data_IF_175637621603
#
_entry.id   IF_175637621603
#
_cell.length_a   1.000
_cell.length_b   1.000
_cell.length_c   1.000
_cell.angle_alpha   90.00
_cell.angle_beta   90.00
_cell.angle_gamma   90.00
#
_symmetry.space_group_name_H-M   'P 1'
#
loop_
_entity.id
_entity.type
_entity.pdbx_description
1 polymer ?
#
# COMPACT_ATOMS: atom_id res chain seq x y z
N UNK A 1 61.11 32.65 30.23
CA UNK A 1 60.13 34.31 29.97
C UNK A 1 60.72 34.28 28.85
N UNK A 2 60.13 34.49 28.05
CA UNK A 2 59.37 35.38 27.11
C UNK A 2 58.13 34.83 26.77
N UNK A 3 57.03 36.10 26.77
CA UNK A 3 55.67 36.58 26.51
C UNK A 3 55.49 36.34 25.18
N UNK A 4 53.93 35.40 24.64
CA UNK A 4 53.43 35.94 23.00
C UNK A 4 52.40 35.93 23.62
N UNK A 5 51.64 36.84 23.46
CA UNK A 5 50.31 36.72 23.50
C UNK A 5 49.92 38.05 22.51
N UNK A 6 48.66 37.53 21.59
CA UNK A 6 47.97 38.30 21.03
C UNK A 6 47.71 38.62 19.44
N UNK A 7 47.48 37.20 18.47
CA UNK A 7 47.64 37.65 17.73
C UNK A 7 46.00 36.93 17.18
N UNK A 8 45.02 35.47 18.06
CA UNK A 8 44.17 34.35 17.59
C UNK A 8 42.70 35.58 17.73
N UNK A 9 42.40 36.69 18.94
CA UNK A 9 41.03 36.90 18.11
C UNK A 9 40.90 38.18 16.96
N UNK A 10 41.91 38.81 16.57
CA UNK A 10 41.70 40.14 15.35
C UNK A 10 41.53 38.98 14.09
N UNK A 11 41.88 38.08 13.72
CA UNK A 11 41.86 37.16 12.50
C UNK A 11 40.23 36.46 12.58
N UNK A 12 39.78 36.19 13.84
CA UNK A 12 38.42 35.63 13.99
C UNK A 12 37.30 36.67 13.75
N UNK A 13 37.30 38.11 14.18
CA UNK A 13 36.65 39.45 14.10
C UNK A 13 36.69 39.34 12.75
N UNK A 14 37.52 39.59 11.67
CA UNK A 14 38.03 39.75 10.42
C UNK A 14 36.82 38.64 9.30
N UNK A 15 36.76 37.55 9.94
CA UNK A 15 36.30 36.42 8.99
C UNK A 15 34.46 36.63 9.39
N UNK A 16 34.33 37.20 10.19
CA UNK A 16 32.78 37.52 10.44
C UNK A 16 32.44 38.56 10.25
N UNK A 17 33.50 39.70 9.41
CA UNK A 17 32.74 40.67 9.06
C UNK A 17 32.28 40.59 7.65
N UNK A 18 33.56 39.58 6.94
CA UNK A 18 33.70 39.32 5.59
C UNK A 18 31.71 38.36 5.34
N UNK A 19 32.20 37.51 5.91
CA UNK A 19 30.99 36.96 6.05
C UNK A 19 29.35 37.38 6.09
N UNK A 20 29.58 38.55 6.64
CA UNK A 20 28.05 39.45 7.10
C UNK A 20 28.17 40.10 5.54
N UNK A 21 29.12 41.11 5.43
CA UNK A 21 29.00 41.50 4.14
C UNK A 21 28.81 40.90 2.89
N UNK A 22 28.92 39.66 2.41
CA UNK A 22 28.69 38.91 1.54
C UNK A 22 27.43 38.18 1.34
N UNK A 23 27.18 38.16 2.73
CA UNK A 23 25.33 37.75 3.17
C UNK A 23 24.44 38.37 2.68
N UNK A 24 24.52 39.66 2.65
CA UNK A 24 23.83 40.85 2.52
C UNK A 24 23.25 41.23 1.01
N UNK A 25 24.71 40.69 -0.07
CA UNK A 25 24.63 41.05 -1.79
C UNK A 25 23.52 40.32 -2.51
N UNK A 26 22.45 39.23 -2.32
CA UNK A 26 22.33 38.59 -3.01
C UNK A 26 20.96 38.81 -2.73
N UNK A 27 19.92 39.31 -2.03
CA UNK A 27 18.36 39.64 -2.20
C UNK A 27 18.19 41.23 -2.64
N UNK A 28 18.05 41.17 -4.09
CA UNK A 28 17.20 41.87 -4.83
C UNK A 28 16.39 41.37 -5.65
N UNK A 29 15.22 41.47 -5.89
CA UNK A 29 14.50 40.77 -7.23
C UNK A 29 14.23 42.32 -8.30
N UNK A 30 14.55 41.90 -9.33
CA UNK A 30 14.25 42.96 -10.45
C UNK A 30 13.75 42.27 -11.36
N UNK A 31 12.19 42.51 -12.00
CA UNK A 31 11.83 42.12 -13.08
C UNK A 31 12.15 42.93 -14.35
N UNK A 32 12.03 42.10 -15.64
CA UNK A 32 12.01 42.77 -17.01
C UNK A 32 11.37 41.09 -17.58
N UNK A 33 10.49 41.89 -18.24
CA UNK A 33 9.33 40.96 -19.49
C UNK A 33 9.62 40.46 -20.75
N UNK A 34 9.40 39.75 -21.57
CA UNK A 34 9.51 38.63 -22.84
C UNK A 34 9.63 39.19 -24.14
N UNK A 35 10.60 38.81 -25.09
CA UNK A 35 10.55 38.75 -26.27
C UNK A 35 10.49 37.45 -26.96
N UNK A 36 9.43 37.16 -28.18
CA UNK A 36 9.28 35.73 -28.70
C UNK A 36 10.88 35.74 -29.57
N UNK A 37 11.19 34.32 -29.84
CA UNK A 37 10.42 33.74 -30.97
C UNK A 37 11.31 32.02 -31.30
N UNK A 38 10.75 31.19 -31.73
CA UNK A 38 10.88 30.03 -32.80
C UNK A 38 11.07 28.78 -31.52
N UNK A 39 9.89 27.92 -31.62
CA UNK A 39 9.66 26.72 -32.63
C UNK A 39 10.37 25.82 -32.69
N UNK A 40 10.70 24.67 -31.45
CA UNK A 40 10.94 23.28 -31.02
C UNK A 40 10.20 22.54 -30.36
N UNK A 41 9.45 21.40 -31.16
CA UNK A 41 8.91 20.28 -30.93
C UNK A 41 9.07 19.96 -29.28
N UNK A 42 7.95 20.18 -28.68
CA UNK A 42 7.24 19.71 -27.95
C UNK A 42 6.68 18.12 -27.44
N UNK A 43 8.17 17.28 -27.00
CA UNK A 43 7.87 16.08 -26.63
C UNK A 43 6.83 16.36 -25.22
N UNK A 44 5.75 16.10 -24.71
CA UNK A 44 4.83 16.54 -23.72
C UNK A 44 5.63 15.20 -22.57
N UNK A 45 6.64 15.38 -22.26
CA UNK A 45 6.98 14.74 -20.53
C UNK A 45 6.35 15.21 -19.53
N UNK A 46 5.32 14.33 -19.91
CA UNK A 46 4.28 14.65 -18.62
C UNK A 46 4.82 14.45 -17.22
N UNK A 47 4.77 15.46 -16.48
CA UNK A 47 5.58 15.91 -15.03
C UNK A 47 4.88 15.24 -14.13
N UNK A 48 4.91 14.66 -12.73
CA UNK A 48 4.25 14.12 -12.09
C UNK A 48 3.15 14.42 -10.66
N UNK A 49 2.75 15.46 -10.92
CA UNK A 49 1.92 15.61 -10.04
C UNK A 49 0.90 16.61 -10.23
N UNK A 50 0.56 16.14 -11.23
CA UNK A 50 -1.11 16.71 -11.53
C UNK A 50 -2.35 16.50 -10.43
N UNK A 51 -1.95 16.90 -9.04
CA UNK A 51 -3.12 16.98 -8.04
C UNK A 51 -3.81 18.22 -8.37
N UNK A 52 -4.93 18.30 -9.10
CA UNK A 52 -5.85 19.01 -9.47
C UNK A 52 -5.88 20.05 -7.96
N UNK A 53 -5.75 21.37 -7.76
CA UNK A 53 -6.04 22.01 -6.37
C UNK A 53 -7.41 22.46 -6.17
N UNK A 54 -8.14 21.72 -5.94
CA UNK A 54 -9.36 21.97 -5.23
C UNK A 54 -9.21 22.22 -3.95
N UNK A 55 -10.42 23.53 -4.19
CA UNK A 55 -10.36 23.75 -2.29
C UNK A 55 -11.65 22.77 -2.06
N UNK A 56 -11.24 22.61 -0.62
CA UNK A 56 -12.28 21.81 0.25
C UNK A 56 -13.78 22.67 0.83
N UNK A 57 -14.70 22.03 0.20
CA UNK A 57 -15.70 22.90 0.96
C UNK A 57 -15.63 23.10 2.85
N UNK A 58 -16.27 24.23 2.62
CA UNK A 58 -16.52 24.58 4.17
C UNK A 58 -17.42 23.09 5.22
N UNK A 59 -16.72 22.99 6.37
CA UNK A 59 -16.77 21.44 6.71
C UNK A 59 -16.85 22.11 8.20
N UNK A 60 -17.78 21.09 9.20
CA UNK A 60 -17.74 21.64 10.60
C UNK A 60 -17.53 19.73 11.23
N UNK A 61 -16.30 19.46 11.92
CA UNK A 61 -15.75 18.83 12.39
C UNK A 61 -15.01 19.24 13.57
N UNK A 62 -15.30 18.32 14.48
CA UNK A 62 -14.27 18.45 15.94
C UNK A 62 -12.85 19.17 15.82
N UNK A 63 -12.18 19.71 16.52
CA UNK A 63 -10.73 20.45 16.20
C UNK A 63 -9.88 19.32 16.76
N UNK A 64 -8.76 18.78 15.84
CA UNK A 64 -7.80 18.01 16.23
C UNK A 64 -7.25 18.88 17.94
N UNK A 65 -7.10 17.86 18.30
CA UNK A 65 -6.54 18.40 19.93
C UNK A 65 -4.93 17.87 19.74
N UNK A 66 -3.84 19.34 19.67
CA UNK A 66 -2.24 19.00 19.52
C UNK A 66 -2.36 18.00 20.58
N UNK A 67 -2.32 18.58 21.61
CA UNK A 67 -2.00 17.83 23.07
C UNK A 67 -2.16 16.61 23.83
N UNK A 68 -3.55 16.15 22.48
CA UNK A 68 -4.06 15.04 22.88
C UNK A 68 -4.11 14.00 21.89
N UNK A 69 -3.35 12.60 22.22
CA UNK A 69 -2.93 11.41 21.18
C UNK A 69 -4.45 10.85 20.45
N UNK A 70 -4.41 10.81 19.28
CA UNK A 70 -5.56 10.48 18.84
C UNK A 70 -5.58 8.55 19.52
N UNK A 71 -4.45 7.87 19.45
CA UNK A 71 -4.74 6.38 20.10
C UNK A 71 -3.31 6.13 21.30
N UNK A 72 -3.37 5.83 22.23
CA UNK A 72 -2.11 6.02 23.10
C UNK A 72 -1.02 4.11 23.64
N UNK A 73 -2.62 3.44 22.84
CA UNK A 73 -1.70 2.20 22.90
C UNK A 73 -1.43 1.25 21.91
N UNK A 74 -1.13 2.25 20.61
CA UNK A 74 -0.59 1.49 19.20
C UNK A 74 -0.16 2.74 18.85
N UNK A 75 1.46 2.32 18.16
CA UNK A 75 1.85 3.57 17.02
C UNK A 75 1.15 3.58 16.31
N UNK A 76 1.19 4.92 15.89
CA UNK A 76 -0.08 5.41 14.62
C UNK A 76 0.75 6.20 13.39
N UNK A 77 2.12 6.34 12.96
CA UNK A 77 3.43 6.76 12.65
C UNK A 77 4.76 5.43 12.77
N UNK A 78 4.81 5.34 11.47
CA UNK A 78 6.26 4.53 11.55
C UNK A 78 7.24 5.16 11.75
N UNK A 79 8.80 4.86 11.74
CA UNK A 79 9.77 5.95 11.89
C UNK A 79 10.43 6.51 10.48
N UNK A 80 9.89 6.07 9.33
CA UNK A 80 9.45 6.63 8.07
C UNK A 80 8.31 7.85 7.48
N UNK A 81 7.46 7.93 8.69
CA UNK A 81 6.88 9.14 8.55
C UNK A 81 5.15 8.60 7.99
N UNK A 82 5.26 7.35 7.75
CA UNK A 82 3.96 6.87 7.23
C UNK A 82 3.25 6.50 7.99
N UNK A 83 1.73 7.11 8.07
CA UNK A 83 0.64 6.78 8.85
C UNK A 83 0.52 4.85 8.99
N UNK A 84 -0.01 4.79 10.21
CA UNK A 84 -0.42 3.58 10.76
C UNK A 84 -1.98 3.08 10.97
N UNK A 85 -2.48 3.21 10.14
CA UNK A 85 -3.86 2.78 9.68
C UNK A 85 -4.74 2.29 10.66
N UNK A 86 -5.08 3.03 11.85
CA UNK A 86 -6.07 2.36 13.03
C UNK A 86 -7.50 3.75 13.14
N UNK A 87 -8.60 2.81 13.68
CA UNK A 87 -9.48 3.38 13.92
C UNK A 87 -9.40 4.44 15.04
N UNK A 88 -10.12 5.76 14.70
CA UNK A 88 -9.22 7.09 15.86
C UNK A 88 -8.56 8.26 15.02
N UNK A 89 -7.56 7.00 13.86
CA UNK A 89 -6.56 7.91 13.46
C UNK A 89 -6.90 9.12 12.26
N UNK A 90 -8.05 8.89 11.55
CA UNK A 90 -8.57 9.42 10.82
C UNK A 90 -9.91 10.19 10.42
N UNK A 91 -10.49 11.13 10.14
CA UNK A 91 -11.70 11.45 9.87
C UNK A 91 -11.91 11.63 8.49
N UNK A 92 -12.89 10.60 8.14
CA UNK A 92 -13.58 9.84 7.05
C UNK A 92 -13.97 11.18 6.19
N UNK A 93 -14.82 11.98 6.50
CA UNK A 93 -15.39 12.90 5.72
C UNK A 93 -14.83 13.67 5.23
N UNK A 94 -13.37 14.03 5.85
CA UNK A 94 -12.32 15.02 5.36
C UNK A 94 -11.62 14.34 4.25
N UNK A 95 -11.36 12.95 4.20
CA UNK A 95 -10.60 11.93 3.57
C UNK A 95 -11.54 12.15 2.25
N UNK A 96 -12.82 11.67 2.58
CA UNK A 96 -13.97 11.62 1.75
C UNK A 96 -14.22 12.61 0.45
N UNK A 97 -14.16 13.85 1.18
CA UNK A 97 -13.69 15.27 -0.04
C UNK A 97 -12.94 15.01 -0.89
N UNK A 98 -11.74 14.74 -0.30
CA UNK A 98 -10.12 14.95 -0.95
C UNK A 98 -10.05 13.91 -1.86
N UNK A 99 -10.55 12.95 -2.02
CA UNK A 99 -10.35 11.49 -3.11
C UNK A 99 -12.39 11.80 -4.00
N UNK A 100 -13.47 12.38 -3.56
CA UNK A 100 -14.17 12.42 -4.25
C UNK A 100 -14.03 14.00 -5.14
N UNK A 101 -12.97 15.10 -4.88
CA UNK A 101 -13.11 15.73 -5.64
C UNK A 101 -12.17 15.84 -6.29
N UNK A 102 -10.93 14.39 -6.35
CA UNK A 102 -10.58 13.84 -7.76
C UNK A 102 -11.00 12.78 -8.50
N UNK A 103 -12.35 12.51 -8.29
CA UNK A 103 -12.68 11.33 -8.92
C UNK A 103 -12.36 10.02 -9.14
N UNK A 104 -11.98 9.93 -7.81
CA UNK A 104 -11.11 8.63 -7.84
C UNK A 104 -11.59 7.57 -8.25
N UNK A 105 -10.72 6.36 -8.65
CA UNK A 105 -11.99 5.14 -8.84
C UNK A 105 -11.17 4.09 -8.62
N UNK A 106 -11.43 3.13 -7.62
CA UNK A 106 -10.18 1.95 -7.21
C UNK A 106 -10.59 0.44 -7.92
N UNK A 107 -9.75 -0.12 -8.24
CA UNK A 107 -9.80 -1.42 -8.70
C UNK A 107 -9.33 -2.20 -7.24
N UNK A 108 -10.17 -3.61 -7.10
CA UNK A 108 -10.14 -4.19 -6.36
C UNK A 108 -9.66 -5.65 -6.66
N UNK A 109 -8.72 -6.18 -6.84
CA UNK A 109 -8.18 -7.47 -7.68
C UNK A 109 -8.06 -8.46 -6.38
N UNK A 110 -8.94 -9.98 -6.92
CA UNK A 110 -9.10 -10.92 -6.38
C UNK A 110 -9.24 -12.12 -7.03
N UNK A 111 -8.53 -12.97 -6.65
CA UNK A 111 -8.53 -14.33 -7.63
C UNK A 111 -9.26 -15.53 -7.06
N UNK A 112 -9.72 -16.27 -7.22
CA UNK A 112 -10.87 -17.13 -7.26
C UNK A 112 -10.78 -18.26 -8.14
N UNK A 113 -9.41 -19.21 -8.08
CA UNK A 113 -9.00 -20.03 -8.43
C UNK A 113 -9.32 -21.64 -8.13
N UNK A 114 -9.96 -22.44 -8.74
CA UNK A 114 -10.69 -23.65 -8.31
C UNK A 114 -11.76 -23.47 -7.24
N UNK A 115 -11.60 -24.31 -6.24
CA UNK A 115 -12.48 -24.39 -4.96
C UNK A 115 -13.11 -22.58 -4.69
N UNK A 116 -12.08 -21.91 -4.78
CA UNK A 116 -11.83 -20.77 -4.24
C UNK A 116 -12.75 -19.68 -4.92
N UNK A 117 -13.34 -19.89 -5.66
CA UNK A 117 -15.05 -19.53 -6.50
C UNK A 117 -15.99 -19.75 -5.35
N UNK A 118 -15.98 -20.38 -4.66
CA UNK A 118 -17.05 -20.66 -3.82
C UNK A 118 -17.19 -19.61 -2.44
N UNK A 119 -16.20 -18.84 -2.56
CA UNK A 119 -15.94 -17.41 -1.50
C UNK A 119 -16.42 -16.15 -2.27
N UNK A 120 -16.63 -16.25 -3.49
CA UNK A 120 -16.77 -14.86 -4.52
C UNK A 120 -18.15 -14.21 -3.61
N UNK A 121 -19.21 -14.93 -3.79
CA UNK A 121 -20.54 -14.16 -2.87
C UNK A 121 -20.70 -13.61 -1.70
N UNK A 122 -19.91 -14.29 -0.74
CA UNK A 122 -19.44 -13.58 0.24
C UNK A 122 -19.00 -12.09 0.12
N UNK A 123 -18.00 -12.74 -0.40
CA UNK A 123 -16.99 -11.39 -0.88
C UNK A 123 -17.24 -10.37 -1.13
N UNK A 124 -18.11 -10.26 -2.61
CA UNK A 124 -18.58 -9.65 -3.15
C UNK A 124 -19.98 -8.64 -2.77
N UNK A 125 -20.62 -9.91 -1.87
CA UNK A 125 -21.83 -9.09 -1.40
C UNK A 125 -21.07 -8.34 -0.21
N UNK A 126 -20.36 -8.62 0.80
CA UNK A 126 -19.90 -8.05 1.85
C UNK A 126 -19.25 -6.38 1.26
N UNK A 127 -18.30 -6.89 -0.09
CA UNK A 127 -17.08 -5.82 -0.52
C UNK A 127 -18.44 -4.35 -0.96
N UNK A 128 -20.07 -4.73 -1.28
CA UNK A 128 -20.51 -3.65 -1.98
C UNK A 128 -20.91 -2.85 -0.66
N UNK A 129 -21.11 -3.91 0.65
CA UNK A 129 -21.88 -2.72 1.77
C UNK A 129 -20.22 -2.07 2.45
N UNK A 130 -19.65 -2.22 2.30
CA UNK A 130 -18.15 -1.61 3.29
C UNK A 130 -16.71 -1.21 2.50
N UNK A 131 -16.85 -1.90 1.35
CA UNK A 131 -15.53 -1.15 0.88
C UNK A 131 -15.61 0.36 -0.12
N UNK A 132 -15.06 1.00 0.06
CA UNK A 132 -14.84 2.57 -0.93
C UNK A 132 -16.42 3.14 -1.33
N UNK A 133 -17.26 2.98 0.00
CA UNK A 133 -18.71 2.97 -0.38
C UNK A 133 -19.04 4.76 -0.93
N UNK A 134 -19.24 4.76 -2.06
CA UNK A 134 -19.58 6.16 -2.25
C UNK A 134 -18.57 6.54 -3.33
N UNK A 135 -17.55 5.81 -3.66
CA UNK A 135 -16.55 5.96 -4.55
C UNK A 135 -16.38 5.06 -5.75
N UNK A 136 -15.92 5.54 -7.16
CA UNK A 136 -16.37 4.82 -8.35
C UNK A 136 -15.17 3.59 -7.74
N UNK A 137 -15.53 2.24 -8.30
CA UNK A 137 -15.21 0.57 -8.05
C UNK A 137 -15.31 -0.23 -9.51
N UNK A 138 -13.90 -0.71 -9.29
CA UNK A 138 -14.33 -1.72 -10.45
C UNK A 138 -13.70 -2.77 -9.65
N UNK A 139 -13.98 -3.64 -9.97
CA UNK A 139 -13.86 -5.51 -9.59
C UNK A 139 -13.28 -6.13 -10.56
N UNK A 140 -12.24 -6.31 -9.89
CA UNK A 140 -11.41 -7.82 -11.15
C UNK A 140 -11.27 -9.18 -10.76
N UNK A 141 -11.94 -9.72 -11.05
CA UNK A 141 -12.49 -11.11 -10.80
C UNK A 141 -11.04 -11.59 -11.59
N UNK A 142 -10.25 -12.58 -11.37
CA UNK A 142 -9.40 -13.68 -11.92
C UNK A 142 -9.84 -15.07 -11.42
N UNK A 143 -10.36 -15.60 -12.18
CA UNK A 143 -10.64 -17.11 -12.03
C UNK A 143 -10.54 -17.86 -13.64
N UNK A 144 -10.39 -19.69 -13.07
CA UNK A 144 -10.75 -20.26 -13.77
C UNK A 144 -11.80 -20.88 -14.71
N UNK A 145 -12.57 -20.37 -13.92
CA UNK A 145 -14.09 -20.49 -14.38
C UNK A 145 -15.02 -19.98 -14.27
N UNK A 146 -15.21 -19.01 -15.40
CA UNK A 146 -16.00 -18.29 -15.87
C UNK A 146 -17.72 -17.99 -15.17
N UNK A 147 -18.06 -18.96 -15.52
CA UNK A 147 -19.29 -19.49 -15.27
C UNK A 147 -19.57 -19.52 -13.70
N UNK A 148 -18.48 -20.00 -13.17
CA UNK A 148 -18.95 -20.14 -11.78
C UNK A 148 -18.86 -18.59 -10.92
N UNK A 149 -18.11 -17.28 -11.99
CA UNK A 149 -18.12 -15.90 -10.92
C UNK A 149 -20.23 -15.52 -10.53
N UNK A 150 -20.63 -15.51 -9.40
CA UNK A 150 -22.16 -15.33 -9.13
C UNK A 150 -22.16 -13.84 -9.68
N UNK A 151 -23.87 -13.61 -9.86
CA UNK A 151 -24.48 -12.57 -10.27
C UNK A 151 -24.28 -11.93 -8.81
N UNK A 152 -24.05 -10.80 -8.60
CA UNK A 152 -23.93 -9.94 -7.60
C UNK A 152 -24.48 -8.35 -8.07
N UNK A 153 -25.31 -7.89 -7.42
CA UNK A 153 -26.15 -6.38 -7.59
C UNK A 153 -24.55 -5.90 -6.70
N UNK A 154 -24.36 -4.70 -7.98
CA UNK A 154 -23.61 -3.57 -7.68
C UNK A 154 -24.42 -2.23 -7.91
N UNK A 155 -23.77 -1.46 -6.76
CA UNK A 155 -24.30 -0.13 -6.25
C UNK A 155 -23.74 0.79 -7.86
N UNK A 156 -24.47 1.78 -7.84
CA UNK A 156 -24.38 2.99 -8.88
C UNK A 156 -22.69 3.02 -8.81
N UNK A 157 -22.50 3.35 -10.07
CA UNK A 157 -20.60 3.61 -10.26
C UNK A 157 -19.76 2.66 -10.04
N UNK A 158 -19.98 1.51 -9.79
CA UNK A 158 -19.64 0.37 -9.64
C UNK A 158 -19.39 -1.04 -10.66
N UNK A 159 -18.78 -1.36 -11.32
CA UNK A 159 -18.31 -2.65 -12.09
C UNK A 159 -17.79 -3.27 -12.35
N UNK A 160 -17.92 -4.73 -12.45
CA UNK A 160 -17.27 -5.94 -12.55
C UNK A 160 -16.73 -6.86 -13.58
N UNK A 161 -15.02 -6.61 -13.87
CA UNK A 161 -15.05 -7.33 -15.29
C UNK A 161 -14.34 -8.61 -14.58
N UNK A 162 -14.46 -10.05 -15.20
CA UNK A 162 -14.05 -11.31 -14.82
C UNK A 162 -13.16 -11.31 -15.68
N UNK A 163 -11.80 -11.48 -15.11
CA UNK A 163 -10.45 -11.82 -16.44
C UNK A 163 -9.90 -13.60 -16.00
N UNK A 164 -9.73 -14.31 -17.14
CA UNK A 164 -9.81 -15.69 -17.59
C UNK A 164 -8.76 -15.79 -17.77
N UNK A 165 -7.66 -16.88 -16.44
CA UNK A 165 -6.37 -17.22 -16.05
C UNK A 165 -6.31 -18.72 -15.85
N UNK A 166 -5.25 -18.95 -16.16
CA UNK A 166 -4.73 -20.38 -16.06
C UNK A 166 -4.95 -20.97 -14.25
N UNK A 167 -5.71 -22.29 -13.90
CA UNK A 167 -4.94 -22.75 -13.14
C UNK A 167 -3.83 -23.48 -13.15
N UNK A 168 -3.03 -23.19 -12.03
CA UNK A 168 -1.46 -23.98 -11.23
C UNK A 168 -2.02 -25.27 -10.61
N UNK A 169 -1.58 -26.07 -10.67
CA UNK A 169 -1.61 -27.60 -9.53
C UNK A 169 -1.60 -27.33 -8.65
N UNK A 170 -0.43 -26.82 -8.06
CA UNK A 170 -0.12 -26.37 -6.99
C UNK A 170 -0.81 -25.24 -5.97
N UNK A 171 -0.92 -25.38 -5.10
CA UNK A 171 -1.60 -24.18 -4.44
C UNK A 171 -1.05 -22.96 -3.87
N UNK A 172 0.56 -23.33 -3.89
CA UNK A 172 1.32 -22.50 -4.16
C UNK A 172 1.55 -21.57 -5.02
N UNK A 173 1.70 -22.19 -6.25
CA UNK A 173 2.20 -21.43 -7.79
C UNK A 173 0.58 -20.48 -7.86
N UNK A 174 -0.22 -21.35 -7.76
CA UNK A 174 -1.57 -20.15 -7.26
C UNK A 174 -1.41 -18.82 -6.64
N UNK A 175 -0.87 -18.77 -5.78
CA UNK A 175 -1.02 -17.32 -4.59
C UNK A 175 0.10 -16.77 -5.42
N UNK A 176 1.46 -17.42 -5.85
CA UNK A 176 2.68 -16.85 -6.40
C UNK A 176 2.46 -16.02 -7.46
N UNK A 177 1.68 -16.84 -8.36
CA UNK A 177 1.22 -16.28 -9.61
C UNK A 177 0.55 -15.28 -9.92
N UNK A 178 0.04 -14.79 -8.69
CA UNK A 178 -1.16 -13.49 -8.86
C UNK A 178 -0.11 -12.19 -8.95
N UNK A 179 1.30 -12.25 -8.76
CA UNK A 179 2.35 -11.54 -9.06
C UNK A 179 2.18 -11.26 -10.32
N UNK A 180 2.40 -12.02 -10.92
CA UNK A 180 2.90 -12.02 -12.38
C UNK A 180 1.51 -11.58 -13.36
N UNK A 181 -0.32 -11.67 -12.85
CA UNK A 181 -0.89 -11.80 -13.17
C UNK A 181 -1.15 -10.36 -13.15
N UNK A 182 -1.04 -9.52 -11.96
CA UNK A 182 -1.47 -8.65 -11.23
C UNK A 182 -0.52 -7.21 -12.49
N UNK A 183 0.67 -7.57 -12.17
CA UNK A 183 1.42 -7.02 -13.20
C UNK A 183 1.04 -6.38 -14.52
N UNK A 184 1.14 -7.60 -15.56
CA UNK A 184 0.48 -7.88 -17.03
C UNK A 184 -1.00 -7.11 -16.80
N UNK A 185 -1.59 -7.34 -15.99
CA UNK A 185 -3.22 -6.39 -16.23
C UNK A 185 -2.62 -5.18 -15.64
N UNK A 186 -2.25 -4.60 -14.88
CA UNK A 186 -1.41 -2.91 -14.59
C UNK A 186 -1.51 -2.65 -15.95
N UNK A 187 -0.40 -3.36 -17.40
CA UNK A 187 -0.14 -2.44 -18.34
C UNK A 187 -1.13 -2.84 -19.71
N UNK A 188 -1.93 -4.16 -19.44
CA UNK A 188 -2.55 -4.26 -20.11
C UNK A 188 -4.70 -3.24 -19.56
N UNK A 189 -4.87 -2.64 -18.59
CA UNK A 189 -5.97 -2.26 -17.96
C UNK A 189 -5.94 -1.53 -16.99
N UNK A 190 -5.32 -1.61 -16.19
CA UNK A 190 -5.51 -0.92 -14.86
C UNK A 190 -4.99 0.36 -15.06
N UNK A 191 -3.54 1.07 -15.31
CA UNK A 191 -3.06 2.12 -16.03
C UNK A 191 -4.53 2.81 -16.41
N UNK A 192 -5.16 2.70 -17.50
CA UNK A 192 -6.09 3.39 -17.79
C UNK A 192 -7.63 3.13 -17.50
N UNK A 193 -7.75 2.55 -16.15
CA UNK A 193 -9.11 2.17 -15.76
C UNK A 193 -9.47 2.84 -14.69
N UNK A 194 -8.36 2.74 -13.91
CA UNK A 194 -7.99 2.91 -11.88
C UNK A 194 -7.15 3.78 -11.49
N UNK A 195 -7.23 4.35 -10.61
CA UNK A 195 -5.95 5.56 -9.79
C UNK A 195 -5.38 4.45 -8.96
N UNK A 196 -5.83 3.52 -7.93
CA UNK A 196 -5.49 2.79 -7.07
C UNK A 196 -5.96 1.66 -7.41
N UNK A 197 -4.72 0.35 -6.95
CA UNK A 197 -5.49 -0.71 -6.53
C UNK A 197 -5.36 -1.50 -5.72
N UNK A 198 -6.14 -1.96 -5.24
CA UNK A 198 -6.13 -3.01 -3.93
C UNK A 198 -6.19 -4.97 -4.16
N UNK A 199 -5.04 -5.17 -3.75
CA UNK A 199 -4.67 -6.83 -4.19
C UNK A 199 -5.02 -7.18 -2.43
N UNK A 200 -6.10 -8.67 -2.62
CA UNK A 200 -6.72 -9.20 -1.52
C UNK A 200 -6.96 -10.22 -1.81
N UNK A 201 -6.89 -11.44 -1.27
CA UNK A 201 -7.64 -12.62 -0.64
C UNK A 201 -8.75 -13.03 -0.62
N UNK A 202 -9.47 -13.69 -1.52
CA UNK A 202 -11.01 -14.18 -1.46
C UNK A 202 -11.27 -14.53 -0.36
N UNK A 203 -10.80 -15.73 0.23
CA UNK A 203 -11.13 -16.23 1.30
C UNK A 203 -11.33 -15.67 2.65
N UNK A 204 -12.34 -14.44 2.15
CA UNK A 204 -12.41 -13.07 3.47
C UNK A 204 -13.65 -12.55 3.51
N UNK A 205 -14.06 -11.87 4.25
CA UNK A 205 -15.59 -10.92 4.08
C UNK A 205 -15.42 -9.41 4.73
N UNK A 206 -15.60 -8.51 4.30
CA UNK A 206 -16.03 -7.24 4.78
C UNK A 206 -17.01 -7.22 6.03
N UNK A 207 -16.85 -6.80 7.05
CA UNK A 207 -17.74 -6.24 8.30
C UNK A 207 -17.92 -5.03 8.86
N UNK A 208 -17.08 -4.51 8.65
CA UNK A 208 -17.05 -2.76 8.45
C UNK A 208 -16.46 -1.90 7.37
N UNK A 209 -16.28 -0.76 7.78
CA UNK A 209 -15.64 0.31 6.97
C UNK A 209 -14.10 -0.11 6.22
N UNK A 210 -14.11 -0.24 4.85
CA UNK A 210 -12.56 -0.46 4.38
C UNK A 210 -12.96 0.93 3.23
N UNK A 211 -12.18 2.17 3.43
CA UNK A 211 -12.48 2.68 2.51
C UNK A 211 -11.36 3.86 2.42
N UNK A 212 -11.18 5.12 1.48
CA UNK A 212 -10.12 5.92 1.06
C UNK A 212 -9.19 6.18 2.53
N UNK A 213 -9.17 6.07 3.65
CA UNK A 213 -8.37 6.05 4.21
C UNK A 213 -7.19 4.88 4.00
N UNK A 214 -7.31 3.70 3.16
CA UNK A 214 -6.03 3.40 2.97
C UNK A 214 -5.29 3.65 1.72
N UNK A 215 -6.08 4.64 0.91
CA UNK A 215 -5.16 4.60 -0.59
C UNK A 215 -3.90 5.99 -0.22
N UNK A 216 -3.29 5.21 -0.95
CA UNK A 216 -1.87 6.27 -0.87
C UNK A 216 -0.75 5.34 -1.84
N UNK A 217 0.29 5.78 -2.07
CA UNK A 217 1.44 5.35 -3.80
C UNK A 217 1.60 4.00 -3.28
N UNK A 218 1.29 3.59 -1.86
CA UNK A 218 1.98 2.30 -1.64
C UNK A 218 1.67 1.79 -0.13
N UNK A 219 0.96 0.44 0.06
CA UNK A 219 0.78 0.68 1.35
C UNK A 219 0.78 -1.08 1.43
N UNK A 220 1.18 -1.36 2.91
CA UNK A 220 1.12 -3.11 3.37
C UNK A 220 0.41 -3.26 4.72
N UNK A 221 -0.09 -4.48 4.93
CA UNK A 221 -0.95 -5.00 6.16
C UNK A 221 -0.58 -5.04 6.96
N UNK A 222 -0.22 -4.92 8.46
CA UNK A 222 0.58 -5.72 9.30
C UNK A 222 -0.29 -6.92 9.27
N UNK A 223 0.11 -8.42 9.81
CA UNK A 223 0.00 -9.58 9.84
C UNK A 223 -1.06 -9.53 10.84
N UNK A 224 -2.32 -10.49 11.54
CA UNK A 224 -2.42 -10.00 12.65
C UNK A 224 -1.69 -11.31 13.64
N UNK A 225 -1.33 -12.06 13.06
CA UNK A 225 -0.48 -12.99 14.02
C UNK A 225 0.79 -12.41 14.23
N UNK A 226 1.48 -11.13 14.18
CA UNK A 226 2.59 -10.78 14.50
C UNK A 226 2.80 -9.28 14.73
N UNK A 227 2.15 -8.69 14.46
CA UNK A 227 1.84 -7.40 14.68
C UNK A 227 2.61 -6.94 15.87
N UNK A 228 2.29 -7.79 17.13
CA UNK A 228 2.95 -7.78 18.51
C UNK A 228 4.70 -8.26 18.82
N UNK A 229 4.85 -8.82 17.60
CA UNK A 229 5.61 -10.14 17.58
C UNK A 229 7.34 -8.94 17.53
N UNK A 230 8.36 -9.20 18.07
CA UNK A 230 9.81 -8.67 17.52
C UNK A 230 10.05 -9.33 16.58
N UNK A 231 11.24 -9.03 15.94
CA UNK A 231 11.42 -8.80 14.61
C UNK A 231 12.51 -10.51 13.60
N UNK A 232 12.84 -10.57 15.64
CA UNK A 232 13.14 -11.95 14.89
C UNK A 232 12.63 -13.88 15.39
N UNK A 233 10.91 -13.14 15.90
CA UNK A 233 10.20 -14.26 15.81
C UNK A 233 9.26 -14.05 14.31
N UNK A 234 9.64 -12.89 13.87
CA UNK A 234 8.88 -13.14 12.02
C UNK A 234 9.37 -14.09 11.33
N UNK A 235 8.44 -14.74 10.05
CA UNK A 235 8.53 -16.01 9.45
C UNK A 235 8.87 -15.28 8.55
N UNK A 236 10.11 -14.34 8.06
CA UNK A 236 11.19 -14.35 6.93
C UNK A 236 11.71 -15.08 6.37
N UNK A 237 11.81 -14.93 4.81
CA UNK A 237 12.57 -15.99 4.52
C UNK A 237 14.15 -15.99 5.62
N UNK A 238 14.67 -16.72 5.71
CA UNK A 238 16.23 -17.11 5.94
C UNK A 238 16.93 -17.58 5.36
N UNK A 239 16.66 -18.34 4.68
CA UNK A 239 18.30 -18.68 3.80
C UNK A 239 18.25 -18.04 2.86
N UNK A 240 19.47 -17.71 3.42
CA UNK A 240 20.42 -16.53 1.89
C UNK A 240 20.15 -16.80 0.73
N UNK A 241 20.28 -17.96 -0.11
CA UNK A 241 20.10 -18.58 -1.56
C UNK A 241 18.73 -17.74 -1.83
N UNK A 242 17.53 -17.51 -1.19
CA UNK A 242 16.66 -17.00 -1.79
C UNK A 242 16.55 -15.44 -1.60
N UNK A 243 16.19 -14.88 -2.89
CA UNK A 243 16.06 -13.49 -3.11
C UNK A 243 14.96 -12.73 -2.33
N UNK A 244 14.17 -13.88 -1.06
CA UNK A 244 13.22 -13.07 0.05
C UNK A 244 14.17 -12.88 1.09
N UNK A 245 15.45 -13.45 1.12
CA UNK A 245 15.93 -13.64 2.48
C UNK A 245 16.07 -12.14 3.62
N UNK A 246 15.76 -12.43 4.06
CA UNK A 246 15.90 -11.26 5.55
C UNK A 246 16.83 -11.96 6.63
N UNK A 247 18.20 -10.73 6.84
CA UNK A 247 18.64 -10.78 8.02
C UNK A 247 17.70 -10.93 9.48
N UNK A 248 18.09 -11.56 10.75
CA UNK A 248 17.59 -11.68 11.77
C UNK A 248 17.65 -10.17 12.91
N UNK A 249 18.65 -9.64 12.42
CA UNK A 249 18.80 -7.87 12.99
C UNK A 249 17.93 -7.36 12.01
N UNK A 250 17.39 -7.09 10.90
CA UNK A 250 16.85 -6.41 10.14
C UNK A 250 14.74 -6.90 9.91
N UNK A 251 13.63 -5.80 9.16
CA UNK A 251 12.73 -6.01 9.35
C UNK A 251 12.00 -4.93 10.18
N UNK A 252 10.91 -4.45 9.66
CA UNK A 252 9.80 -3.22 10.60
C UNK A 252 9.13 -3.66 10.95
N UNK A 253 8.10 -4.08 10.07
CA UNK A 253 6.83 -5.26 10.52
C UNK A 253 6.63 -6.77 9.66
N UNK A 254 6.20 -7.40 10.28
CA UNK A 254 5.48 -8.74 9.08
C UNK A 254 4.38 -8.34 8.18
N UNK A 255 4.43 -8.19 7.28
CA UNK A 255 3.14 -7.63 6.02
C UNK A 255 2.63 -9.15 5.64
N UNK A 256 1.11 -8.61 5.84
CA UNK A 256 0.48 -10.02 4.90
C UNK A 256 0.16 -9.69 3.50
N UNK A 257 1.01 -11.15 2.71
CA UNK A 257 0.50 -11.17 1.58
C UNK A 257 -1.25 -11.53 0.71
N UNK A 258 -1.91 -11.14 1.96
CA UNK A 258 -3.29 -11.02 1.53
C UNK A 258 -4.19 -9.46 1.46
N UNK A 259 -3.55 -8.51 1.70
CA UNK A 259 -3.85 -7.30 1.68
C UNK A 259 -2.81 -6.27 1.35
N UNK A 260 -2.36 -6.13 0.19
CA UNK A 260 -1.46 -4.90 -0.15
C UNK A 260 -2.02 -3.87 -1.28
N UNK A 261 -1.74 -2.93 -1.36
CA UNK A 261 -1.86 -2.00 -2.86
C UNK A 261 -1.26 -0.89 -2.83
N UNK A 262 -1.94 0.14 -3.95
CA UNK A 262 -1.38 1.59 -3.99
C UNK A 262 -1.41 2.02 -5.27
N UNK A 263 -1.08 3.31 -5.55
CA UNK A 263 -1.47 3.52 -7.31
C UNK A 263 -1.05 2.79 -7.98
N UNK A 264 -1.37 2.77 -9.27
CA UNK A 264 -1.31 1.39 -10.27
C UNK A 264 0.65 1.33 -10.30
N UNK A 265 0.78 2.32 -11.02
CA UNK A 265 2.55 2.00 -10.53
C UNK A 265 2.71 1.46 -9.77
N UNK A 266 2.89 2.12 -8.30
CA UNK A 266 3.54 0.98 -7.32
C UNK A 266 3.09 -0.11 -7.38
N UNK A 267 1.92 -0.64 -7.20
CA UNK A 267 1.49 -1.75 -7.27
C UNK A 267 2.48 -2.85 -8.56
N UNK A 268 2.74 -2.61 -9.85
CA UNK A 268 3.12 -2.52 -11.01
C UNK A 268 4.46 -2.67 -10.14
N UNK A 269 5.03 -1.72 -10.01
CA UNK A 269 6.48 -2.30 -9.75
C UNK A 269 6.89 -3.40 -8.34
N UNK A 270 5.95 -3.43 -7.55
CA UNK A 270 6.08 -4.24 -6.23
C UNK A 270 5.65 -6.14 -6.95
N UNK A 271 4.78 -5.49 -7.56
CA UNK A 271 4.14 -7.27 -8.32
C UNK A 271 5.18 -7.99 -9.21
N UNK A 272 5.99 -6.97 -10.20
CA UNK A 272 6.96 -7.26 -10.73
C UNK A 272 8.02 -7.59 -10.19
N UNK A 273 9.05 -6.68 -9.61
CA UNK A 273 9.90 -7.29 -8.05
C UNK A 273 9.57 -8.62 -7.74
N UNK A 274 8.72 -8.83 -7.39
CA UNK A 274 8.12 -9.71 -6.53
C UNK A 274 8.38 -10.81 -7.55
N UNK A 275 7.83 -11.27 -8.49
CA UNK A 275 7.51 -11.84 -9.75
C UNK A 275 8.68 -12.58 -10.14
N UNK A 276 9.49 -11.60 -10.79
CA UNK A 276 11.10 -11.59 -11.10
C UNK A 276 11.97 -12.38 -10.32
N UNK A 277 11.66 -11.89 -8.87
CA UNK A 277 12.27 -12.79 -7.44
C UNK A 277 12.29 -13.96 -7.16
N UNK A 278 11.08 -14.14 -7.98
CA UNK A 278 10.32 -15.55 -7.46
C UNK A 278 10.83 -16.38 -8.64
N UNK A 279 11.19 -16.41 -10.03
CA UNK A 279 11.58 -16.66 -11.00
C UNK A 279 13.25 -16.74 -11.32
N UNK A 280 13.67 -16.26 -10.58
CA UNK A 280 15.23 -16.26 -9.55
C UNK A 280 15.44 -17.34 -8.63
N UNK A 281 14.11 -17.37 -7.69
CA UNK A 281 14.40 -18.46 -6.69
C UNK A 281 14.19 -20.02 -7.50
N UNK A 282 13.13 -19.92 -8.59
CA UNK A 282 12.92 -21.22 -9.02
C UNK A 282 13.79 -21.77 -9.69
N UNK A 283 14.81 -20.72 -10.40
CA UNK A 283 16.11 -21.11 -11.54
C UNK A 283 16.61 -21.96 -10.39
N UNK A 284 17.17 -21.22 -9.37
CA UNK A 284 18.34 -21.82 -7.97
C UNK A 284 17.62 -22.85 -7.24
N UNK A 285 16.34 -23.24 -7.95
CA UNK A 285 15.86 -24.71 -6.96
C UNK A 285 15.33 -24.06 -5.54
N UNK A 286 14.64 -23.04 -5.29
CA UNK A 286 14.91 -22.41 -3.81
C UNK A 286 12.74 -21.87 -4.06
N UNK A 287 12.29 -22.17 -3.10
CA UNK A 287 10.78 -21.89 -2.76
C UNK A 287 10.73 -20.83 -1.60
N UNK A 288 10.70 -19.90 -1.27
CA UNK A 288 10.53 -19.05 0.01
C UNK A 288 9.51 -19.26 0.66
N UNK A 289 10.07 -19.39 1.60
CA UNK A 289 8.95 -20.17 3.18
C UNK A 289 7.36 -20.01 3.27
N UNK A 290 7.40 -18.62 3.07
CA UNK A 290 5.48 -18.48 2.83
C UNK A 290 5.54 -17.78 1.63
N UNK A 291 6.08 -18.10 0.60
CA UNK A 291 5.83 -17.73 -1.00
C UNK A 291 6.21 -16.30 -1.23
N UNK A 292 5.00 -15.96 -2.16
CA UNK A 292 4.29 -14.22 -2.67
C UNK A 292 4.89 -13.24 -1.09
N UNK A 293 3.99 -14.12 -0.02
CA UNK A 293 4.64 -13.24 1.06
C UNK A 293 6.02 -12.26 1.71
N UNK A 294 6.80 -13.81 1.58
CA UNK A 294 8.33 -13.79 1.88
C UNK A 294 8.64 -12.91 0.94
N UNK A 295 8.36 -12.35 -0.54
CA UNK A 295 8.86 -11.71 -1.58
C UNK A 295 7.95 -10.18 -0.90
N UNK A 296 7.12 -10.27 -0.47
CA UNK A 296 6.51 -9.30 -0.61
C UNK A 296 7.40 -8.50 0.82
N UNK A 297 7.32 -9.17 1.29
CA UNK A 297 7.88 -8.70 3.18
C UNK A 297 9.44 -8.34 2.80
N UNK A 298 10.17 -8.71 1.90
CA UNK A 298 11.09 -8.25 0.74
C UNK A 298 10.90 -7.20 0.38
N UNK A 299 10.33 -6.72 -0.56
CA UNK A 299 10.17 -5.70 -1.29
C UNK A 299 9.82 -4.62 -0.05
N UNK A 300 8.66 -4.16 0.84
CA UNK A 300 8.27 -3.23 1.92
C UNK A 300 9.53 -3.12 2.49
N UNK A 301 10.48 -4.15 2.88
CA UNK A 301 11.52 -3.63 3.87
C UNK A 301 12.46 -2.74 3.25
N UNK A 302 12.50 -3.34 1.69
CA UNK A 302 13.95 -2.15 0.92
C UNK A 302 13.06 -0.98 0.41
N UNK A 303 11.63 -0.70 -0.13
CA UNK A 303 10.52 0.37 -0.52
C UNK A 303 9.65 0.58 0.38
N UNK A 304 10.13 1.36 1.63
CA UNK A 304 8.70 1.55 2.36
C UNK A 304 7.84 2.08 2.60
N UNK A 305 6.61 1.52 2.62
CA UNK A 305 5.06 1.89 2.24
C UNK A 305 5.03 3.36 2.91
N UNK A 306 4.41 3.94 2.14
CA UNK A 306 3.75 5.43 2.61
C UNK A 306 2.40 5.43 3.17
N UNK A 307 1.82 4.18 3.75
CA UNK A 307 1.39 4.07 4.78
C UNK A 307 0.92 2.43 4.66
N UNK A 308 0.71 1.93 6.36
CA UNK A 308 0.51 0.99 6.85
C UNK A 308 -0.75 0.86 7.45
N UNK A 309 -1.29 -0.59 6.93
CA UNK A 309 -2.96 -0.87 7.88
C UNK A 309 -2.97 -1.54 9.26
N UNK A 310 -3.03 -1.38 10.19
CA UNK A 310 -3.08 -2.08 11.11
C UNK A 310 -3.95 -3.45 11.02
N UNK A 311 -4.12 -4.61 11.67
CA UNK A 311 -4.64 -5.81 11.77
C UNK A 311 -6.08 -5.47 11.84
N UNK A 312 -6.80 -4.29 12.13
CA UNK A 312 -8.10 -4.12 11.72
C UNK A 312 -8.41 -4.42 10.24
N UNK A 313 -7.62 -4.30 9.15
CA UNK A 313 -7.86 -4.16 7.72
C UNK A 313 -7.72 -5.66 7.49
N UNK A 314 -6.87 -6.70 8.06
CA UNK A 314 -7.33 -8.22 7.85
C UNK A 314 -7.35 -9.22 9.57
N UNK A 315 -7.90 -9.31 9.61
CA UNK A 315 -8.32 -10.30 10.98
C UNK A 315 -8.50 -11.87 10.78
N UNK A 316 -8.36 -12.93 11.71
CA UNK A 316 -8.40 -13.89 12.24
C UNK A 316 -9.30 -14.16 13.55
N UNK A 317 -10.81 -13.84 13.23
CA UNK A 317 -11.53 -14.03 14.61
C UNK A 317 -11.47 -15.45 15.48
N UNK A 318 -11.43 -16.13 14.55
CA UNK A 318 -11.48 -17.90 14.86
C UNK A 318 -10.84 -18.37 15.90
N UNK A 319 -9.14 -17.77 15.45
CA UNK A 319 -7.87 -17.81 15.59
C UNK A 319 -7.18 -17.40 17.08
N UNK A 320 -7.71 -15.91 16.68
CA UNK A 320 -7.15 -14.40 17.22
C UNK A 320 -8.27 -13.82 18.67
N UNK A 321 -9.13 -14.00 18.44
CA UNK A 321 -10.17 -13.52 18.96
C UNK A 321 -10.60 -12.03 18.70
N UNK A 322 -11.09 -11.47 19.47
CA UNK A 322 -11.06 -9.98 19.47
C UNK A 322 -10.59 -9.04 20.67
N UNK A 323 -9.15 -8.56 20.78
CA UNK A 323 -8.32 -8.37 21.53
C UNK A 323 -8.96 -6.52 21.61
N UNK A 324 -9.11 -6.12 22.22
CA UNK A 324 -9.34 -4.81 22.89
C UNK A 324 -8.61 -3.72 22.06
N UNK A 325 -7.41 -4.11 21.63
CA UNK A 325 -6.53 -2.81 20.55
C UNK A 325 -7.31 -2.70 19.30
N UNK A 326 -8.38 -3.91 18.57
CA UNK A 326 -8.83 -3.75 17.76
C UNK A 326 -10.33 -3.17 18.23
N UNK A 327 -10.48 -1.71 17.79
CA UNK A 327 -12.03 -1.27 17.94
C UNK A 327 -12.93 -1.96 16.51
N UNK A 328 -12.05 -2.06 15.85
CA UNK A 328 -12.79 -3.08 14.64
C UNK A 328 -12.30 -3.87 14.20
N UNK A 329 -13.21 -4.92 13.41
CA UNK A 329 -12.50 -5.86 12.94
C UNK A 329 -13.53 -5.34 11.21
N UNK A 330 -12.74 -4.96 10.33
CA UNK A 330 -13.10 -4.37 8.73
C UNK A 330 -12.81 -5.69 8.09
N UNK A 331 -12.16 -6.52 7.97
CA UNK A 331 -12.02 -7.74 6.96
C UNK A 331 -11.33 -8.60 7.43
N UNK A 332 -12.04 -9.81 7.47
CA UNK A 332 -12.12 -11.03 7.95
C UNK A 332 -11.78 -12.48 7.54
N UNK A 333 -11.02 -13.33 8.24
CA UNK A 333 -10.94 -14.76 7.27
C UNK A 333 -12.44 -15.28 7.15
N UNK A 334 -12.81 -16.11 6.44
CA UNK A 334 -13.84 -17.02 6.49
C UNK A 334 -13.35 -18.26 6.53
N UNK A 335 -13.71 -18.91 7.66
CA UNK A 335 -13.57 -20.64 8.30
C UNK A 335 -13.45 -21.37 7.31
N UNK A 336 -12.35 -22.05 6.71
CA UNK A 336 -12.35 -23.13 5.56
C UNK A 336 -11.09 -24.12 6.36
N UNK A 337 -11.32 -25.47 5.62
CA UNK A 337 -10.70 -26.51 5.34
C UNK A 337 -9.80 -26.31 4.36
N UNK A 338 -8.24 -26.08 4.71
CA UNK A 338 -6.86 -25.53 4.12
C UNK A 338 -7.07 -26.87 3.07
N UNK A 339 -6.59 -28.22 4.04
CA UNK A 339 -6.59 -29.46 2.83
C UNK A 339 -7.48 -29.59 1.71
N UNK A 340 -8.86 -29.65 1.93
CA UNK A 340 -10.47 -29.92 1.20
C UNK A 340 -10.06 -28.76 0.31
N UNK A 341 -10.18 -27.39 0.65
CA UNK A 341 -10.29 -26.22 -0.55
C UNK A 341 -8.71 -26.29 -1.41
N UNK A 342 -7.69 -26.55 -1.09
CA UNK A 342 -6.47 -26.52 -1.54
C UNK A 342 -6.37 -27.40 -2.62
N UNK A 343 -6.74 -29.03 -2.76
CA UNK A 343 -6.48 -30.28 -3.26
C UNK A 343 -8.03 -30.69 -4.08
N UNK A 344 -7.70 -31.11 -5.61
CA UNK A 344 -8.82 -32.23 -5.46
C UNK A 344 -8.51 -32.87 -4.98
N UNK A 345 -10.52 -33.20 -4.53
CA UNK A 345 -10.62 -34.80 -4.26
C UNK A 345 -10.23 -36.11 -5.40
#
# INVERSE_FOLDING_TARGET
KPKCHALRPMILFLIMLVLVLFGYGVLSPRSLMPGSLERGFCMAVREPDHLQRVSLPRMVYPQPKVLTPCRKDVLVVTPWLAPIVWEGTFNIDILNEQFRLQNTTIGLTVFAIKKYVAFLKLFLETAEKHFMVGHRVHYYVFTDQLAAVPRVTLGTGRQLSVLEVRAYKRWQDVSMRRMEMISDFCERRFLSEVDYLVCVDVDMEFRDHVGVEILTPLFGTLHPGFYGSSREAFTYERRPQSQAYIPKDEGDFYYLGGFFGGSVQEVQRLTRACHQAMMVDQANGIEAVWHDESHLNKYLLRHKPTKVLSPEYLWDQQLLGWPAVLRKLRFTAVPKNHQAVRNRE
#
